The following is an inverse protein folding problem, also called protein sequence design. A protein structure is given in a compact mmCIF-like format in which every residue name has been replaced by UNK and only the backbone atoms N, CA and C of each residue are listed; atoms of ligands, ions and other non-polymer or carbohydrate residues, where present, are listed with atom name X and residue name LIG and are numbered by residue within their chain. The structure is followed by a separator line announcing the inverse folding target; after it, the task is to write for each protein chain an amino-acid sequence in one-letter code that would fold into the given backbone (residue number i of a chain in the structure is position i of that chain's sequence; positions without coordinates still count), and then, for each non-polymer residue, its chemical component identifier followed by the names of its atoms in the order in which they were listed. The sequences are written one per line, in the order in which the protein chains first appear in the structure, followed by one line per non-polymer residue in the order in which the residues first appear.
data_IF_809451088233
#
_entry.id   IF_809451088233
#
_cell.length_a   1.000
_cell.length_b   1.000
_cell.length_c   1.000
_cell.angle_alpha   90.00
_cell.angle_beta   90.00
_cell.angle_gamma   90.00
#
_symmetry.space_group_name_H-M   'P 1'
#
loop_
_entity.id
_entity.type
_entity.pdbx_description
1 polymer ?
#
# COMPACT_ATOMS: atom_id res chain seq x y z
N UNK A 1 29.33 -3.64 -9.59
CA UNK A 1 29.93 -2.72 -10.48
C UNK A 1 30.58 -1.56 -9.05
N UNK A 2 31.94 -2.16 -9.47
CA UNK A 2 32.66 -1.31 -7.76
C UNK A 2 33.45 -0.49 -8.67
N UNK A 3 33.10 0.63 -7.67
CA UNK A 3 33.76 2.04 -7.90
C UNK A 3 35.32 1.82 -8.17
N UNK A 4 36.05 2.12 -8.73
CA UNK A 4 37.32 2.66 -8.82
C UNK A 4 37.69 3.97 -8.48
N UNK A 5 37.80 5.10 -7.53
CA UNK A 5 38.65 6.24 -7.51
C UNK A 5 39.87 6.04 -7.93
N UNK A 6 39.91 6.82 -9.14
CA UNK A 6 41.32 7.34 -9.45
C UNK A 6 41.74 8.76 -9.14
N UNK A 7 43.00 9.05 -9.07
CA UNK A 7 43.35 10.13 -8.46
C UNK A 7 43.56 11.57 -9.58
N UNK A 8 42.90 11.29 -10.70
CA UNK A 8 42.62 11.81 -11.71
C UNK A 8 41.42 12.95 -12.22
N UNK A 9 39.92 12.29 -11.46
CA UNK A 9 39.34 12.72 -11.35
C UNK A 9 39.40 14.29 -10.62
N UNK A 10 38.44 15.12 -11.25
CA UNK A 10 38.70 16.42 -10.47
C UNK A 10 37.51 16.68 -9.39
N UNK A 11 37.66 17.48 -8.28
CA UNK A 11 36.83 17.13 -7.20
C UNK A 11 35.33 17.75 -7.32
N UNK A 12 35.47 18.54 -8.40
CA UNK A 12 33.80 18.79 -9.12
C UNK A 12 32.75 17.68 -9.37
N UNK A 13 33.73 16.69 -10.36
CA UNK A 13 32.81 15.55 -11.08
C UNK A 13 32.28 14.98 -9.80
N UNK A 14 32.88 14.28 -8.79
CA UNK A 14 32.98 13.51 -7.74
C UNK A 14 31.70 13.89 -7.05
N UNK A 15 31.71 15.17 -6.81
CA UNK A 15 30.52 15.87 -6.01
C UNK A 15 29.01 15.53 -6.86
N UNK A 16 29.23 15.70 -7.88
CA UNK A 16 28.08 16.01 -8.83
C UNK A 16 27.70 14.29 -8.62
N UNK A 17 28.20 13.59 -9.27
CA UNK A 17 27.61 12.18 -9.41
C UNK A 17 27.17 11.94 -7.80
N UNK A 18 27.97 12.21 -6.65
CA UNK A 18 27.16 11.46 -6.02
C UNK A 18 26.17 12.21 -4.88
N UNK A 19 25.56 13.85 -5.32
CA UNK A 19 24.90 14.32 -5.67
C UNK A 19 23.72 13.58 -6.76
N UNK A 20 23.76 13.46 -7.44
CA UNK A 20 22.96 12.08 -8.21
C UNK A 20 22.78 11.40 -8.00
N UNK A 21 23.48 10.93 -7.42
CA UNK A 21 23.46 9.51 -6.91
C UNK A 21 21.84 9.81 -5.79
N UNK A 22 22.66 10.30 -4.47
CA UNK A 22 21.77 10.90 -3.66
C UNK A 22 20.33 10.91 -4.12
N UNK A 23 20.36 11.82 -5.11
CA UNK A 23 18.92 12.60 -5.46
C UNK A 23 17.65 10.99 -6.30
N UNK A 24 19.03 10.30 -7.02
CA UNK A 24 18.01 9.36 -7.43
C UNK A 24 17.55 8.09 -6.27
N UNK A 25 18.28 8.03 -5.05
CA UNK A 25 18.18 6.94 -3.94
C UNK A 25 16.84 7.61 -2.97
N UNK A 26 17.19 8.97 -3.10
CA UNK A 26 15.68 9.63 -2.61
C UNK A 26 14.58 9.52 -3.33
N UNK A 27 14.56 9.78 -4.03
CA UNK A 27 13.15 9.42 -5.15
C UNK A 27 12.92 8.23 -5.31
N UNK A 28 13.95 7.11 -5.65
CA UNK A 28 13.66 5.74 -5.12
C UNK A 28 13.05 5.22 -4.16
N UNK A 29 13.15 6.18 -3.05
CA UNK A 29 12.56 5.61 -1.74
C UNK A 29 11.24 6.52 -1.67
N UNK A 30 10.82 7.55 -2.17
CA UNK A 30 10.03 8.17 -1.79
C UNK A 30 8.86 7.03 -2.64
N UNK A 31 9.08 6.13 -3.94
CA UNK A 31 8.31 6.21 -5.38
C UNK A 31 8.09 4.53 -4.12
N UNK A 32 9.28 3.85 -3.74
CA UNK A 32 9.11 2.50 -2.91
C UNK A 32 8.01 2.74 -1.92
N UNK A 33 8.31 3.57 -1.16
CA UNK A 33 7.00 3.81 -0.32
C UNK A 33 5.50 4.16 -0.51
N UNK A 34 5.16 4.76 -1.25
CA UNK A 34 4.29 5.03 -2.29
C UNK A 34 3.67 3.79 -3.00
N UNK A 35 4.69 2.86 -3.45
CA UNK A 35 3.97 2.06 -4.36
C UNK A 35 3.60 0.35 -3.37
N UNK A 36 3.83 0.86 -1.97
CA UNK A 36 2.97 -0.02 -1.07
C UNK A 36 1.40 0.43 -1.15
N UNK A 37 1.05 1.51 -1.23
CA UNK A 37 -0.83 1.93 -1.75
C UNK A 37 -1.35 0.77 -2.63
N UNK A 38 -0.62 0.89 -3.47
CA UNK A 38 -0.35 0.38 -4.83
C UNK A 38 -0.85 -1.57 -4.59
N UNK A 39 0.24 -1.95 -3.84
CA UNK A 39 0.42 -3.24 -3.80
C UNK A 39 -0.52 -3.65 -2.38
N UNK A 40 -0.74 -3.01 -1.79
CA UNK A 40 -2.16 -2.89 -0.50
C UNK A 40 -3.30 -2.99 -1.45
N UNK A 41 -3.77 -1.91 -2.42
CA UNK A 41 -4.87 -2.42 -3.31
C UNK A 41 -5.16 -3.14 -4.32
N UNK A 42 -4.03 -3.92 -4.75
CA UNK A 42 -4.03 -5.24 -6.11
C UNK A 42 -4.19 -6.12 -5.03
N UNK A 43 -3.41 -6.18 -3.99
CA UNK A 43 -3.65 -7.56 -3.04
C UNK A 43 -4.93 -7.76 -2.36
N UNK A 44 -5.42 -6.51 -2.34
CA UNK A 44 -6.99 -6.11 -1.55
C UNK A 44 -8.38 -7.18 -2.94
N UNK A 45 -8.27 -6.57 -4.44
CA UNK A 45 -8.41 -6.89 -5.18
C UNK A 45 -8.40 -8.18 -5.62
N UNK A 46 -7.31 -8.80 -5.58
CA UNK A 46 -7.00 -10.50 -5.75
C UNK A 46 -7.82 -11.19 -4.80
N UNK A 47 -7.75 -10.68 -3.55
CA UNK A 47 -8.56 -11.26 -2.44
C UNK A 47 -9.60 -11.11 -2.48
N UNK A 48 -11.01 -10.15 -2.26
CA UNK A 48 -11.98 -9.80 -2.89
C UNK A 48 -12.44 -10.71 -4.02
N UNK A 49 -12.16 -10.78 -4.72
CA UNK A 49 -12.12 -11.52 -6.13
C UNK A 49 -12.25 -13.29 -5.75
N UNK A 50 -11.12 -13.58 -5.36
CA UNK A 50 -11.00 -14.94 -4.67
C UNK A 50 -12.29 -15.71 -4.09
N UNK A 51 -12.50 -14.63 -2.71
CA UNK A 51 -13.87 -14.68 -1.90
C UNK A 51 -15.12 -14.83 -2.89
N UNK A 52 -15.30 -13.65 -4.35
CA UNK A 52 -16.05 -13.95 -4.82
C UNK A 52 -16.46 -14.73 -5.77
N UNK A 53 -15.43 -15.68 -6.08
CA UNK A 53 -15.62 -16.70 -6.87
C UNK A 53 -15.35 -18.20 -6.12
N UNK A 54 -15.86 -18.28 -4.91
CA UNK A 54 -16.00 -19.02 -3.97
C UNK A 54 -14.59 -19.96 -3.56
N UNK A 55 -13.50 -19.23 -4.34
CA UNK A 55 -12.12 -20.08 -3.83
C UNK A 55 -11.65 -20.03 -2.34
N UNK A 56 -11.16 -21.28 -2.19
CA UNK A 56 -10.65 -21.95 -0.95
C UNK A 56 -9.16 -20.96 -0.42
N UNK A 57 -8.84 -20.52 -0.86
CA UNK A 57 -7.71 -19.54 -0.64
C UNK A 57 -7.77 -18.34 -0.02
N UNK A 58 -7.64 -17.77 1.21
CA UNK A 58 -7.97 -16.46 1.32
C UNK A 58 -6.63 -16.16 2.34
N UNK A 59 -6.07 -15.23 1.27
CA UNK A 59 -5.22 -14.44 1.81
C UNK A 59 -5.68 -13.37 2.64
N UNK A 60 -4.51 -14.02 4.46
CA UNK A 60 -4.61 -12.81 5.08
C UNK A 60 -4.19 -11.40 4.77
N UNK A 61 -3.62 -11.26 3.70
CA UNK A 61 -3.02 -10.04 3.37
C UNK A 61 -3.91 -9.14 2.53
N UNK A 62 -4.75 -7.79 2.79
CA UNK A 62 -5.69 -6.99 2.00
C UNK A 62 -5.58 -6.65 3.26
N UNK A 63 -6.76 -5.37 2.83
CA UNK A 63 -7.64 -4.25 3.76
C UNK A 63 -8.85 -4.84 4.57
N UNK A 64 -8.36 -4.92 5.93
CA UNK A 64 -9.42 -5.19 6.85
C UNK A 64 -11.07 -4.94 6.30
N UNK A 65 -11.16 -3.49 5.88
CA UNK A 65 -12.35 -3.27 5.60
C UNK A 65 -13.03 -3.97 4.10
N UNK A 66 -12.06 -4.24 3.50
CA UNK A 66 -13.12 -5.62 2.07
C UNK A 66 -12.87 -6.74 2.38
N UNK A 67 -12.01 -6.79 3.28
CA UNK A 67 -12.49 -8.57 4.39
C UNK A 67 -13.87 -8.58 4.92
N UNK A 68 -14.17 -7.09 5.33
CA UNK A 68 -15.17 -7.20 6.51
C UNK A 68 -16.76 -7.14 5.36
N UNK A 69 -16.75 -6.39 4.39
CA UNK A 69 -17.35 -6.14 3.56
C UNK A 69 -17.72 -7.50 2.75
N UNK A 70 -16.57 -8.34 2.18
CA UNK A 70 -16.52 -9.64 1.52
C UNK A 70 -17.75 -10.21 2.30
N UNK A 71 -16.94 -10.92 3.99
CA UNK A 71 -17.96 -11.21 4.76
C UNK A 71 -19.05 -11.57 4.80
N UNK A 72 -19.39 -10.34 5.09
CA UNK A 72 -20.60 -10.12 5.64
C UNK A 72 -21.43 -10.14 4.54
N UNK A 73 -21.19 -9.85 3.13
CA UNK A 73 -21.97 -10.02 1.83
C UNK A 73 -22.35 -11.55 1.47
N UNK A 74 -21.35 -12.40 2.19
CA UNK A 74 -21.65 -14.07 2.31
C UNK A 74 -22.20 -14.50 2.83
N UNK A 75 -22.12 -13.77 4.03
CA UNK A 75 -23.40 -13.87 5.26
C UNK A 75 -24.61 -13.63 4.99
N UNK A 76 -25.04 -12.92 4.54
CA UNK A 76 -25.83 -12.44 3.93
C UNK A 76 -26.68 -12.94 3.24
N UNK A 77 -25.77 -13.36 1.96
CA UNK A 77 -25.99 -13.94 0.60
C UNK A 77 -26.93 -15.48 1.61
N UNK A 78 -25.99 -16.32 1.91
CA UNK A 78 -26.17 -17.59 2.82
C UNK A 78 -27.39 -17.58 3.71
N UNK A 79 -28.24 -16.37 4.10
CA UNK A 79 -29.29 -15.91 4.67
C UNK A 79 -30.65 -16.12 3.33
N UNK A 80 -30.64 -16.14 2.45
CA UNK A 80 -31.41 -16.10 1.59
C UNK A 80 -31.57 -14.59 1.12
N UNK A 81 -30.33 -13.47 0.90
CA UNK A 81 -30.58 -12.18 0.57
C UNK A 81 -30.73 -12.35 -0.83
N UNK A 82 -31.03 -11.50 -1.59
CA UNK A 82 -30.62 -10.88 -3.50
C UNK A 82 -30.11 -11.12 -3.69
N UNK A 83 -29.73 -11.88 -4.83
CA UNK A 83 -28.28 -12.59 -5.34
C UNK A 83 -27.55 -11.13 -5.92
N UNK A 84 -27.97 -9.76 -5.61
CA UNK A 84 -27.74 -8.66 -6.20
C UNK A 84 -26.27 -8.47 -5.17
N UNK A 85 -26.73 -9.15 -3.41
CA UNK A 85 -25.40 -8.24 -2.97
C UNK A 85 -24.28 -8.43 -2.57
N UNK A 86 -24.05 -9.99 -3.45
CA UNK A 86 -22.49 -10.13 -3.68
C UNK A 86 -21.72 -9.81 -4.69
N UNK A 87 -22.21 -8.81 -5.51
CA UNK A 87 -21.87 -7.82 -7.06
C UNK A 87 -21.22 -6.58 -6.10
N UNK A 88 -22.57 -6.17 -5.09
CA UNK A 88 -22.55 -5.09 -4.40
C UNK A 88 -21.40 -5.11 -3.44
N UNK A 89 -21.07 -5.89 -3.16
CA UNK A 89 -20.02 -6.28 -1.93
C UNK A 89 -18.91 -5.62 -2.81
N UNK A 90 -18.46 -7.09 -3.99
CA UNK A 90 -17.51 -6.77 -4.51
C UNK A 90 -16.93 -5.63 -5.15
N UNK A 91 -18.12 -4.33 -5.78
CA UNK A 91 -18.04 -3.16 -6.16
C UNK A 91 -17.06 -1.93 -4.91
N UNK A 92 -18.16 -2.60 -4.02
CA UNK A 92 -17.66 -1.47 -2.54
C UNK A 92 -16.08 -2.24 -2.41
N UNK A 93 -15.73 -3.18 -2.28
CA UNK A 93 -14.30 -3.39 -2.10
C UNK A 93 -13.33 -3.01 -3.46
N UNK A 94 -13.70 -2.83 -4.66
CA UNK A 94 -13.13 -2.40 -5.51
C UNK A 94 -12.63 -0.88 -5.48
N UNK A 95 -14.09 0.05 -5.42
CA UNK A 95 -13.76 1.59 -5.00
C UNK A 95 -12.85 1.68 -3.90
N UNK A 96 -12.84 0.79 -2.32
CA UNK A 96 -11.86 1.41 -1.73
C UNK A 96 -10.53 0.84 -2.04
N UNK A 97 -10.22 -0.22 -2.44
CA UNK A 97 -8.90 -0.45 -3.49
C UNK A 97 -8.00 0.22 -4.09
N UNK A 98 -9.20 0.75 -5.40
CA UNK A 98 -8.64 2.03 -6.59
C UNK A 98 -8.27 3.25 -5.73
N UNK A 99 -8.93 3.40 -4.13
CA UNK A 99 -8.68 4.46 -3.76
C UNK A 99 -7.24 4.99 -2.66
N UNK A 100 -6.63 3.52 -2.64
CA UNK A 100 -5.65 3.09 -2.16
C UNK A 100 -4.55 3.21 -2.91
N UNK A 101 -4.93 2.28 -4.33
CA UNK A 101 -4.16 3.15 -5.39
C UNK A 101 -3.92 4.21 -5.93
N UNK A 102 -4.96 4.90 -5.67
CA UNK A 102 -4.84 6.61 -5.82
C UNK A 102 -4.15 6.86 -5.16
N UNK A 103 -4.26 6.84 -3.91
CA UNK A 103 -2.99 7.55 -2.69
C UNK A 103 -1.47 7.00 -3.28
N UNK A 104 -1.40 5.96 -3.77
CA UNK A 104 0.05 5.65 -4.23
C UNK A 104 0.05 6.28 -5.59
N UNK A 105 -0.72 6.33 -6.62
CA UNK A 105 -0.33 7.15 -7.85
C UNK A 105 0.29 8.71 -7.18
N UNK A 106 -0.36 9.76 -6.64
CA UNK A 106 -0.15 10.78 -6.18
C UNK A 106 0.96 10.63 -5.04
N UNK A 107 1.31 9.80 -4.48
CA UNK A 107 2.01 9.82 -3.34
C UNK A 107 3.77 9.86 -4.16
N UNK A 108 3.81 8.71 -5.57
CA UNK A 108 4.88 8.52 -6.03
C UNK A 108 5.34 9.86 -6.20
N UNK A 109 4.79 11.59 -6.76
CA UNK A 109 5.43 12.74 -7.18
C UNK A 109 5.67 13.39 -5.62
N UNK A 110 5.58 12.85 -4.88
CA UNK A 110 5.71 13.05 -3.46
C UNK A 110 4.57 14.35 -2.67
N UNK A 111 3.54 13.85 -2.86
CA UNK A 111 2.63 14.29 -2.75
C UNK A 111 2.04 14.44 -1.00
N UNK A 112 2.63 15.14 -0.42
CA UNK A 112 2.30 14.59 1.08
C UNK A 112 0.92 14.39 1.73
N UNK A 113 0.10 15.51 1.34
CA UNK A 113 -1.62 15.30 1.27
C UNK A 113 -1.85 13.51 1.39
N UNK A 114 -1.47 12.58 0.05
CA UNK A 114 -1.78 11.39 -0.05
C UNK A 114 -1.37 10.29 1.07
N UNK A 115 0.32 10.44 0.73
CA UNK A 115 0.84 9.86 1.98
C UNK A 115 -0.13 10.06 3.64
N UNK A 116 -0.30 11.36 3.71
CA UNK A 116 -1.26 11.52 5.43
C UNK A 116 -2.40 11.15 5.33
N UNK A 117 -3.44 10.89 4.51
CA UNK A 117 -4.55 10.25 4.30
C UNK A 117 -4.47 8.73 4.16
N UNK A 118 -3.80 8.62 3.32
CA UNK A 118 -3.39 7.12 3.20
C UNK A 118 -2.66 6.50 4.52
N UNK A 119 -2.15 6.88 4.80
CA UNK A 119 -1.31 6.57 6.60
C UNK A 119 -2.62 6.36 7.36
N UNK A 120 -3.24 7.41 7.34
CA UNK A 120 -4.60 7.60 8.55
C UNK A 120 -5.46 6.20 8.43
N UNK A 121 -5.66 6.43 6.87
CA UNK A 121 -7.05 5.49 6.67
C UNK A 121 -6.13 3.87 6.85
N UNK A 122 -4.54 3.77 6.35
CA UNK A 122 -4.42 2.30 6.48
C UNK A 122 -3.89 1.38 8.08
N UNK A 123 -3.98 2.78 9.03
CA UNK A 123 -3.65 2.60 10.83
C UNK A 123 -5.00 2.29 11.33
N UNK A 124 -6.12 3.39 10.88
CA UNK A 124 -7.64 2.75 11.51
C UNK A 124 -7.79 1.25 10.74
N UNK A 125 -7.49 0.74 9.50
CA UNK A 125 -7.68 -0.12 8.64
C UNK A 125 -6.74 -1.51 9.46
N UNK A 126 -5.51 -1.32 9.85
CA UNK A 126 -4.91 -2.44 10.05
C UNK A 126 -5.19 -2.65 11.89
N UNK A 127 -5.78 -1.34 12.60
CA UNK A 127 -6.26 -1.07 13.89
C UNK A 127 -7.77 -2.48 13.91
N UNK A 128 -8.19 -2.57 12.97
CA UNK A 128 -9.11 -3.46 12.76
C UNK A 128 -8.99 -5.00 12.76
N UNK A 129 -7.36 -5.19 12.39
CA UNK A 129 -7.25 -6.90 12.68
C UNK A 129 -6.87 -6.91 14.05
N UNK A 130 -6.45 -6.05 14.82
CA UNK A 130 -5.77 -6.13 16.44
C UNK A 130 -7.05 -6.47 17.13
N UNK A 131 -8.26 -5.86 17.01
CA UNK A 131 -9.59 -6.15 17.54
C UNK A 131 -9.60 -7.51 17.11
N UNK A 132 -9.74 -7.53 16.21
CA UNK A 132 -10.38 -9.48 15.69
C UNK A 132 -9.08 -10.08 16.03
N UNK A 133 -7.99 -9.96 16.37
CA UNK A 133 -7.06 -10.49 17.05
C UNK A 133 -6.04 -11.17 16.22
N UNK A 134 -6.30 -10.89 14.49
CA UNK A 134 -5.04 -11.42 13.48
C UNK A 134 -3.66 -10.80 13.62
N UNK A 135 -3.44 -11.00 14.77
CA UNK A 135 -2.16 -10.78 14.92
C UNK A 135 -1.20 -10.57 13.66
N UNK A 136 -0.62 -11.85 12.49
CA UNK A 136 -0.44 -11.58 11.80
C UNK A 136 -0.82 -10.69 10.32
N UNK A 137 -2.08 -10.60 10.23
CA UNK A 137 -1.65 -9.24 9.21
C UNK A 137 -2.17 -8.01 9.82
N UNK A 138 -2.11 -7.99 11.14
CA UNK A 138 -1.82 -6.85 11.75
C UNK A 138 -0.06 -6.05 11.49
N UNK A 139 0.67 -7.62 12.00
CA UNK A 139 2.39 -7.61 11.45
C UNK A 139 2.53 -7.07 10.36
N UNK A 140 2.16 -7.50 9.12
CA UNK A 140 1.86 -7.09 7.17
C UNK A 140 1.33 -5.73 8.07
N UNK A 141 0.80 -4.75 8.44
CA UNK A 141 0.19 -3.66 8.10
C UNK A 141 1.56 -2.62 8.56
N UNK A 142 2.04 -3.42 9.98
CA UNK A 142 2.83 -2.28 10.23
C UNK A 142 4.09 -2.53 9.23
N UNK A 143 4.61 -3.88 8.91
CA UNK A 143 5.49 -3.70 7.89
C UNK A 143 5.45 -3.10 6.55
N UNK A 144 4.59 -2.87 6.19
CA UNK A 144 4.06 -2.00 4.88
C UNK A 144 3.66 -0.49 5.55
N UNK A 145 3.45 -0.34 6.73
CA UNK A 145 3.65 1.09 7.07
C UNK A 145 5.04 1.63 7.28
N UNK A 146 5.92 0.52 8.02
CA UNK A 146 7.61 1.25 8.08
C UNK A 146 7.73 1.89 6.58
N UNK A 147 7.93 1.06 5.72
CA UNK A 147 7.92 1.48 4.31
C UNK A 147 7.19 2.92 3.73
N UNK A 148 6.00 2.67 4.06
CA UNK A 148 5.01 4.16 3.67
C UNK A 148 5.92 5.66 4.45
N UNK A 149 5.93 5.49 5.72
CA UNK A 149 6.51 6.25 6.45
C UNK A 149 8.05 6.66 5.97
N UNK A 150 8.85 6.03 5.38
CA UNK A 150 10.25 6.38 5.22
C UNK A 150 10.15 6.94 3.81
N UNK A 151 9.13 6.73 2.77
CA UNK A 151 8.79 7.75 1.80
C UNK A 151 7.99 8.86 1.61
N UNK A 152 7.04 9.03 2.96
CA UNK A 152 6.59 10.20 3.18
C UNK A 152 7.64 11.46 4.00
N UNK A 153 8.28 10.46 5.21
CA UNK A 153 9.50 11.29 5.53
C UNK A 153 10.37 12.04 4.61
N UNK A 154 10.83 11.17 3.38
CA UNK A 154 11.43 11.89 2.33
C UNK A 154 11.15 12.74 1.73
N UNK A 155 9.97 12.62 1.46
CA UNK A 155 8.77 13.62 0.18
C UNK A 155 8.95 14.68 1.23
N UNK A 156 8.84 15.03 2.45
CA UNK A 156 8.86 16.14 3.35
C UNK A 156 9.92 16.84 3.07
N UNK A 157 11.19 16.11 2.85
CA UNK A 157 13.15 16.81 3.38
C UNK A 157 13.17 17.76 1.70
N UNK A 158 12.51 16.98 0.73
CA UNK A 158 13.14 17.27 -0.73
C UNK A 158 12.70 19.15 -1.07
N UNK A 159 10.93 19.39 -0.24
CA UNK A 159 10.27 20.28 -0.24
C UNK A 159 10.56 21.63 0.39
#
# INVERSE_FOLDING_TARGET
MSFRITPEDPPGELYQEQEEVIDKETINTIKSGANWFIWIGALSVINSLIIYFDGNVSFLIGLAFTQIVDAFTVAIAAEGASSFIRPLGLIFSLLIAVMFVGFGIFARSGAAWAFIFGIALYVVDGLVFLVFGDLFAAGFHVFALIWIIRGFLLSRAIK
#
